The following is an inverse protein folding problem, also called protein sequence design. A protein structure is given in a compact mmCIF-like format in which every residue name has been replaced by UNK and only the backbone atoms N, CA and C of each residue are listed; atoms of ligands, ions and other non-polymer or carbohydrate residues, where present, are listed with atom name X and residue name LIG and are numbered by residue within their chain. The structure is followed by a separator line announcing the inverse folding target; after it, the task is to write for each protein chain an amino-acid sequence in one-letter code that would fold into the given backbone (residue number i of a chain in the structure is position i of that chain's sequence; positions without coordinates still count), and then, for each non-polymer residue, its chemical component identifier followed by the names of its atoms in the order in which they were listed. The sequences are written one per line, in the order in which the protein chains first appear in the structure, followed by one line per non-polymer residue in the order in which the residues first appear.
data_IF_999003455154
#
_entry.id   IF_999003455154
#
_cell.length_a   1.000
_cell.length_b   1.000
_cell.length_c   1.000
_cell.angle_alpha   90.00
_cell.angle_beta   90.00
_cell.angle_gamma   90.00
#
_symmetry.space_group_name_H-M   'P 1'
#
loop_
_entity.id
_entity.type
_entity.pdbx_description
1 polymer ?
#
# COMPACT_ATOMS: atom_id res chain seq x y z
N UNK A 1 10.91 45.79 -24.30
CA UNK A 1 11.37 45.55 -25.47
C UNK A 1 12.43 44.41 -24.75
N UNK A 2 11.66 43.22 -23.81
CA UNK A 2 11.68 41.99 -24.83
C UNK A 2 12.93 41.38 -25.57
N UNK A 3 13.27 40.20 -25.33
CA UNK A 3 14.14 39.02 -25.13
C UNK A 3 15.30 38.80 -23.77
N UNK A 4 15.46 38.21 -23.31
CA UNK A 4 15.68 36.53 -23.77
C UNK A 4 15.23 35.29 -23.02
N UNK A 5 14.28 34.43 -23.08
CA UNK A 5 14.32 33.18 -22.67
C UNK A 5 15.10 32.50 -22.30
N UNK A 6 15.78 32.47 -20.95
CA UNK A 6 16.23 31.22 -20.27
C UNK A 6 15.65 30.40 -19.73
N UNK A 7 14.98 29.22 -21.16
CA UNK A 7 15.60 28.54 -21.45
C UNK A 7 15.98 27.44 -19.82
N UNK A 8 14.54 26.70 -19.51
CA UNK A 8 14.48 25.57 -20.11
C UNK A 8 15.23 24.16 -20.27
N UNK A 9 16.20 24.08 -18.77
CA UNK A 9 16.35 22.95 -18.68
C UNK A 9 16.69 22.47 -16.75
N UNK A 10 15.66 21.80 -16.68
CA UNK A 10 15.46 21.20 -15.48
C UNK A 10 13.88 19.73 -15.97
N UNK A 11 14.23 19.83 -17.17
CA UNK A 11 13.66 18.35 -17.55
C UNK A 11 14.88 17.70 -17.76
N UNK A 12 15.46 16.76 -17.40
CA UNK A 12 16.60 15.39 -17.63
C UNK A 12 17.61 15.46 -17.11
N UNK A 13 17.24 15.41 -15.65
CA UNK A 13 17.91 14.45 -14.89
C UNK A 13 17.69 13.33 -13.87
N UNK A 14 17.46 12.30 -15.28
CA UNK A 14 17.25 10.96 -15.02
C UNK A 14 18.24 10.64 -14.05
N UNK A 15 18.17 10.76 -12.87
CA UNK A 15 18.56 9.64 -11.86
C UNK A 15 17.94 8.38 -12.11
N UNK A 16 18.91 7.64 -12.87
CA UNK A 16 18.97 6.27 -12.97
C UNK A 16 19.53 5.80 -11.80
N UNK A 17 18.73 5.61 -10.86
CA UNK A 17 19.16 4.87 -9.91
C UNK A 17 18.84 3.13 -10.13
N UNK A 18 19.80 2.72 -10.85
CA UNK A 18 19.93 1.37 -10.78
C UNK A 18 20.62 1.02 -9.61
N UNK A 19 19.44 0.36 -8.51
CA UNK A 19 19.49 -0.30 -7.47
C UNK A 19 19.91 -2.02 -8.09
N UNK A 20 21.21 -2.44 -7.92
CA UNK A 20 22.31 -3.58 -8.51
C UNK A 20 21.98 -4.29 -7.02
N UNK A 21 20.55 -4.91 -6.73
CA UNK A 21 20.46 -5.69 -5.84
C UNK A 21 21.56 -6.92 -5.84
N UNK A 22 22.67 -6.85 -5.34
CA UNK A 22 23.75 -7.72 -5.36
C UNK A 22 23.32 -8.86 -5.39
N UNK A 23 23.36 -9.95 -6.96
CA UNK A 23 23.48 -11.18 -6.85
C UNK A 23 24.83 -11.95 -6.49
N UNK A 24 25.16 -11.65 -5.55
CA UNK A 24 26.55 -11.86 -4.66
C UNK A 24 26.43 -13.16 -3.32
N UNK A 25 25.22 -13.82 -2.92
CA UNK A 25 25.12 -13.93 -1.99
C UNK A 25 24.13 -15.24 -2.26
N UNK A 26 24.35 -16.22 -3.65
CA UNK A 26 23.63 -17.10 -3.75
C UNK A 26 24.36 -18.42 -3.62
N UNK A 27 25.64 -18.91 -3.79
CA UNK A 27 26.56 -19.98 -3.53
C UNK A 27 26.90 -21.07 -2.13
N UNK A 28 25.69 -20.71 -1.13
CA UNK A 28 26.03 -21.31 -0.46
C UNK A 28 25.03 -21.15 1.22
N UNK A 29 23.84 -20.85 0.80
CA UNK A 29 22.83 -21.66 1.96
C UNK A 29 22.48 -22.44 1.32
N UNK A 30 22.15 -23.73 1.96
CA UNK A 30 21.20 -24.72 2.00
C UNK A 30 19.69 -24.08 2.25
N UNK A 31 19.13 -23.73 1.21
CA UNK A 31 18.09 -22.79 1.19
C UNK A 31 16.81 -24.52 1.36
N UNK A 32 15.91 -24.84 2.18
CA UNK A 32 15.20 -25.77 2.19
C UNK A 32 13.61 -25.10 1.76
N UNK A 33 13.72 -25.63 0.15
CA UNK A 33 12.49 -25.17 -0.14
C UNK A 33 11.05 -25.15 -0.01
N UNK A 34 10.87 -25.83 1.35
CA UNK A 34 9.37 -25.57 1.82
C UNK A 34 9.30 -24.65 2.98
N UNK A 35 10.38 -24.17 3.21
CA UNK A 35 10.79 -22.47 4.07
C UNK A 35 10.24 -21.57 3.19
N UNK A 36 11.26 -21.79 2.14
CA UNK A 36 11.26 -20.62 1.12
C UNK A 36 9.62 -20.21 0.72
N UNK A 37 8.90 -21.52 0.35
CA UNK A 37 7.78 -21.81 -0.60
C UNK A 37 7.02 -20.99 0.87
N UNK A 38 6.98 -21.33 1.98
CA UNK A 38 6.04 -20.81 3.41
C UNK A 38 6.17 -19.28 3.47
N UNK A 39 7.25 -18.58 3.52
CA UNK A 39 7.79 -17.32 3.69
C UNK A 39 7.17 -16.50 2.39
N UNK A 40 7.30 -16.76 0.79
CA UNK A 40 6.57 -16.65 -0.17
C UNK A 40 5.30 -16.16 0.12
N UNK A 41 4.51 -17.25 0.79
CA UNK A 41 2.76 -17.18 0.77
C UNK A 41 2.62 -15.71 2.14
N UNK A 42 3.65 -15.95 2.83
CA UNK A 42 3.30 -15.06 3.95
C UNK A 42 2.96 -13.28 3.48
N UNK A 43 4.62 -13.23 2.95
CA UNK A 43 4.72 -11.95 1.56
C UNK A 43 3.65 -11.99 0.85
N UNK A 44 3.03 -12.68 -0.03
CA UNK A 44 2.23 -12.22 -0.71
C UNK A 44 0.86 -12.05 0.55
N UNK A 45 0.72 -13.14 1.04
CA UNK A 45 -0.91 -12.47 1.93
C UNK A 45 -0.64 -11.01 2.49
N UNK A 46 0.95 -10.88 3.33
CA UNK A 46 0.75 -9.43 3.34
C UNK A 46 0.74 -8.61 2.27
N UNK A 47 1.33 -8.67 1.13
CA UNK A 47 1.01 -7.37 -0.06
C UNK A 47 -0.42 -7.40 -0.46
N UNK A 48 -1.00 -8.64 -0.66
CA UNK A 48 -2.36 -8.42 -0.69
C UNK A 48 -3.46 -7.58 0.52
N UNK A 49 -3.22 -8.00 1.62
CA UNK A 49 -3.91 -6.79 2.81
C UNK A 49 -3.49 -5.68 2.96
N UNK A 50 -2.43 -5.33 2.40
CA UNK A 50 -1.27 -3.91 2.00
C UNK A 50 -2.54 -3.07 1.35
N UNK A 51 -2.53 -3.84 -0.12
CA UNK A 51 -3.30 -3.63 -1.03
C UNK A 51 -4.79 -3.51 -0.85
N UNK A 52 -5.33 -4.09 -0.05
CA UNK A 52 -6.66 -4.05 0.12
C UNK A 52 -7.16 -2.85 1.26
N UNK A 53 -6.45 -2.73 2.28
CA UNK A 53 -5.95 -1.52 2.93
C UNK A 53 -5.94 -0.27 2.16
N UNK A 54 -5.16 0.09 1.13
CA UNK A 54 -5.02 0.89 0.27
C UNK A 54 -6.58 1.21 -0.04
N UNK A 55 -6.89 0.24 -1.14
CA UNK A 55 -8.55 0.61 -1.84
C UNK A 55 -9.33 0.84 -0.85
N UNK A 56 -9.61 0.33 0.30
CA UNK A 56 -10.54 1.39 1.73
C UNK A 56 -10.00 2.30 1.80
N UNK A 57 -8.78 2.77 2.00
CA UNK A 57 -8.82 4.03 2.19
C UNK A 57 -8.77 5.37 0.86
N UNK A 58 -8.55 4.69 -0.35
CA UNK A 58 -9.13 5.67 -1.22
C UNK A 58 -10.90 5.29 -1.49
N UNK A 59 -11.57 4.37 -1.03
CA UNK A 59 -13.25 4.23 -1.17
C UNK A 59 -13.56 5.18 0.24
N UNK A 60 -13.29 5.12 1.26
CA UNK A 60 -13.39 6.59 2.33
C UNK A 60 -13.00 7.53 1.76
N UNK A 61 -12.04 8.02 1.23
CA UNK A 61 -11.57 9.33 0.65
C UNK A 61 -13.08 9.62 -0.29
N UNK A 62 -13.13 9.01 -1.41
CA UNK A 62 -14.48 9.20 -1.98
C UNK A 62 -15.98 9.15 -1.44
N UNK A 63 -16.07 8.60 -0.64
CA UNK A 63 -17.26 8.27 0.15
C UNK A 63 -17.45 9.86 1.00
N UNK A 64 -16.37 10.40 1.45
CA UNK A 64 -16.21 11.74 2.20
C UNK A 64 -16.26 12.60 1.46
N UNK A 65 -15.82 12.64 0.07
CA UNK A 65 -16.11 13.39 -1.34
C UNK A 65 -17.70 13.49 -1.43
N UNK A 66 -18.41 12.37 -1.86
CA UNK A 66 -19.26 12.33 -2.14
C UNK A 66 -20.70 13.17 -0.77
N UNK A 67 -20.44 12.94 0.46
CA UNK A 67 -20.80 13.43 1.35
C UNK A 67 -21.54 14.94 1.39
N UNK A 68 -20.01 15.70 0.34
CA UNK A 68 -20.17 17.27 0.69
C UNK A 68 -20.16 17.28 -0.78
N UNK A 69 -20.49 16.76 -1.82
CA UNK A 69 -21.11 16.80 -3.03
C UNK A 69 -22.99 16.26 -3.18
N UNK A 70 -22.90 15.68 -1.94
CA UNK A 70 -24.90 15.31 -1.80
C UNK A 70 -25.65 16.42 -1.09
N UNK A 71 -26.59 16.69 -1.94
CA UNK A 71 -27.75 18.07 -1.79
C UNK A 71 -28.54 17.53 -0.70
N UNK A 72 -28.87 18.96 0.55
CA UNK A 72 -29.67 18.57 1.65
C UNK A 72 -30.77 17.87 1.91
N UNK A 73 -31.22 18.15 0.62
CA UNK A 73 -32.71 17.23 0.01
C UNK A 73 -32.64 16.11 -0.02
N UNK A 74 -31.22 15.38 -0.27
CA UNK A 74 -31.41 13.63 -0.18
C UNK A 74 -30.77 13.12 0.91
N UNK A 75 -31.93 13.45 1.91
CA UNK A 75 -31.35 12.89 3.61
C UNK A 75 -30.97 11.94 3.60
N UNK A 76 -32.03 10.86 2.84
CA UNK A 76 -31.76 9.44 2.91
C UNK A 76 -29.81 8.95 2.40
N UNK A 77 -29.84 9.40 1.76
CA UNK A 77 -28.47 8.86 0.29
C UNK A 77 -27.32 9.58 1.69
N UNK A 78 -27.92 10.95 2.56
CA UNK A 78 -26.68 11.07 3.49
C UNK A 78 -26.12 10.10 4.50
N UNK A 79 -27.64 9.95 4.90
CA UNK A 79 -27.19 8.75 5.74
C UNK A 79 -26.31 7.34 5.40
N UNK A 80 -26.77 7.32 4.17
CA UNK A 80 -26.61 6.01 3.61
C UNK A 80 -24.84 6.02 3.88
N UNK A 81 -24.59 7.08 3.38
CA UNK A 81 -22.79 7.22 2.74
C UNK A 81 -22.49 7.89 4.24
N UNK A 82 -22.73 7.90 5.48
CA UNK A 82 -22.12 8.00 6.98
C UNK A 82 -22.08 6.80 7.13
N UNK A 83 -23.33 5.58 7.08
CA UNK A 83 -23.36 4.01 7.56
C UNK A 83 -22.09 3.62 6.41
N UNK A 84 -22.12 3.88 5.41
CA UNK A 84 -20.89 3.20 4.37
C UNK A 84 -19.62 3.64 4.83
N UNK A 85 -19.29 5.13 5.42
CA UNK A 85 -18.19 5.55 5.57
C UNK A 85 -17.69 4.76 7.02
N UNK A 86 -18.45 4.58 8.28
CA UNK A 86 -18.52 4.08 9.64
C UNK A 86 -17.94 2.23 9.02
N UNK A 87 -18.49 1.60 8.22
CA UNK A 87 -18.49 0.35 7.88
C UNK A 87 -17.01 0.59 7.17
N UNK A 88 -16.80 1.23 6.10
CA UNK A 88 -15.33 1.26 5.30
C UNK A 88 -13.81 1.44 6.88
N UNK A 89 -14.13 2.14 7.59
CA UNK A 89 -13.48 2.67 8.37
C UNK A 89 -13.03 1.32 9.85
N UNK A 90 -14.04 0.66 9.97
CA UNK A 90 -14.11 -0.26 10.37
C UNK A 90 -13.44 -1.48 9.63
N UNK A 91 -13.59 -1.56 8.66
CA UNK A 91 -12.94 -2.71 8.00
C UNK A 91 -11.22 -2.37 7.49
N UNK A 92 -10.84 -0.85 7.69
CA UNK A 92 -9.41 -0.20 7.75
C UNK A 92 -8.58 -0.85 8.73
N UNK A 93 -9.25 -0.70 10.09
CA UNK A 93 -9.03 -0.94 11.25
C UNK A 93 -8.66 -2.66 11.41
N UNK A 94 -9.79 -3.53 11.25
CA UNK A 94 -9.98 -4.90 11.16
C UNK A 94 -8.69 -5.28 10.10
N UNK A 95 -8.42 -4.89 8.75
CA UNK A 95 -7.28 -4.83 7.98
C UNK A 95 -5.60 -4.80 8.60
N UNK A 96 -5.66 -3.43 9.52
CA UNK A 96 -4.52 -3.00 10.01
C UNK A 96 -4.14 -4.38 10.89
N UNK A 97 -4.95 -4.50 11.91
CA UNK A 97 -5.19 -5.97 12.75
C UNK A 97 -4.33 -6.93 11.86
N UNK A 98 -4.97 -7.58 10.51
CA UNK A 98 -4.20 -8.41 10.13
C UNK A 98 -3.22 -8.56 9.42
N UNK A 99 -2.83 -7.22 8.83
CA UNK A 99 -1.54 -6.82 8.68
C UNK A 99 -0.45 -7.20 9.33
N UNK A 100 -0.73 -6.44 10.47
CA UNK A 100 0.47 -6.50 12.22
C UNK A 100 0.40 -8.18 12.19
N UNK A 101 -0.63 -8.66 12.38
CA UNK A 101 -0.75 -10.21 12.71
C UNK A 101 0.47 -11.13 11.90
N UNK A 102 0.08 -10.76 10.33
CA UNK A 102 0.78 -11.62 9.42
C UNK A 102 2.17 -11.27 9.66
N UNK A 103 2.51 -9.52 10.04
CA UNK A 103 3.95 -8.89 9.97
C UNK A 103 4.78 -9.78 11.16
N UNK A 104 3.90 -9.50 12.29
CA UNK A 104 4.44 -10.75 13.56
C UNK A 104 4.81 -12.03 13.25
N UNK A 105 3.79 -13.07 12.41
CA UNK A 105 3.88 -14.19 11.79
C UNK A 105 5.52 -14.77 10.89
N UNK A 106 5.67 -13.27 10.12
CA UNK A 106 6.85 -13.32 9.04
C UNK A 106 7.91 -13.11 10.05
N UNK A 107 7.94 -11.96 11.27
CA UNK A 107 9.33 -12.27 12.14
C UNK A 107 9.42 -13.35 12.92
N UNK A 108 8.34 -13.95 13.66
CA UNK A 108 8.19 -14.80 14.40
C UNK A 108 9.28 -16.00 13.88
N UNK A 109 8.72 -16.40 12.42
CA UNK A 109 9.55 -17.51 11.60
C UNK A 109 10.69 -17.43 10.99
N UNK A 110 10.77 -15.85 11.30
CA UNK A 110 12.36 -15.82 10.55
C UNK A 110 12.80 -15.53 9.15
N UNK A 111 11.39 -14.75 8.17
CA UNK A 111 11.67 -15.21 6.83
C UNK A 111 11.98 -14.01 6.52
N UNK A 112 12.82 -13.96 5.14
CA UNK A 112 13.87 -12.93 4.51
C UNK A 112 12.96 -12.26 3.80
N UNK A 113 12.97 -10.48 4.29
CA UNK A 113 11.87 -9.59 3.78
C UNK A 113 11.33 -8.71 4.23
N UNK A 114 11.29 -8.51 4.99
CA UNK A 114 10.92 -7.25 6.37
C UNK A 114 11.73 -6.81 7.32
N UNK A 115 11.65 -5.50 6.17
CA UNK A 115 12.78 -4.26 7.33
C UNK A 115 11.51 -3.76 7.79
N UNK A 116 11.60 -3.38 8.90
CA UNK A 116 10.55 -2.42 9.85
C UNK A 116 11.37 -1.09 9.84
#
# INVERSE_FOLDING_TARGET
MSKTKIMLCIFLTKISFSYEIGSGLRETIITDPSITKKCEILITNRKKKVSHRQKLIALAKRNQKLQTQTPSEKESVRKKLIGNLQSIKREIILTNLKVRHVEEDIIRRGCPGIKL
#
